data_IF_773715285442
#
_entry.id   IF_773715285442
#
_cell.length_a   1.000
_cell.length_b   1.000
_cell.length_c   1.000
_cell.angle_alpha   90.00
_cell.angle_beta   90.00
_cell.angle_gamma   90.00
#
_symmetry.space_group_name_H-M   'P 1'
#
loop_
_entity.id
_entity.type
_entity.pdbx_description
1 polymer ?
#
# COMPACT_ATOMS: atom_id res chain seq x y z
N UNK A 1 17.19 8.85 3.02
CA UNK A 1 16.41 8.81 2.02
C UNK A 1 15.13 9.16 2.78
N UNK A 2 14.23 9.80 1.84
CA UNK A 2 13.05 10.12 2.23
C UNK A 2 11.72 9.34 2.97
N UNK A 3 11.65 9.25 4.00
CA UNK A 3 10.03 7.89 3.90
C UNK A 3 8.68 8.80 3.65
N UNK A 4 8.16 8.30 2.69
CA UNK A 4 7.02 8.70 2.21
C UNK A 4 5.81 8.46 2.78
N UNK A 5 5.88 7.83 3.74
CA UNK A 5 4.63 7.25 4.19
C UNK A 5 5.04 6.01 5.45
N UNK A 6 4.52 5.39 5.74
CA UNK A 6 4.39 4.02 7.07
C UNK A 6 3.04 3.68 7.31
N UNK A 7 3.13 2.10 6.71
CA UNK A 7 2.34 1.14 7.39
C UNK A 7 2.15 0.51 8.76
N UNK A 8 1.07 -0.03 8.99
CA UNK A 8 1.25 -0.87 9.93
C UNK A 8 -0.28 -1.41 10.14
N UNK A 9 0.29 -2.78 10.31
CA UNK A 9 -0.66 -3.98 10.23
C UNK A 9 -1.20 -4.00 11.48
N UNK A 10 -2.41 -4.02 11.45
CA UNK A 10 -3.89 -4.29 12.13
C UNK A 10 -4.93 -4.91 11.86
N UNK A 11 -5.08 -6.14 12.53
CA UNK A 11 -6.18 -6.70 12.57
C UNK A 11 -6.49 -7.51 10.94
N UNK A 12 -5.22 -7.75 10.59
CA UNK A 12 -4.84 -8.28 9.32
C UNK A 12 -4.67 -7.51 7.76
N UNK A 13 -4.99 -6.08 8.22
CA UNK A 13 -5.03 -4.97 7.06
C UNK A 13 -3.86 -3.67 7.61
N UNK A 14 -2.78 -4.00 6.55
CA UNK A 14 -2.04 -2.83 6.88
C UNK A 14 -3.09 -1.56 6.13
N UNK A 15 -2.29 -0.75 7.30
CA UNK A 15 -3.01 0.66 7.49
C UNK A 15 -1.85 1.86 7.33
N UNK A 16 -2.10 2.94 6.95
CA UNK A 16 -0.87 3.97 7.18
C UNK A 16 -1.34 5.11 6.71
N UNK A 17 0.08 5.74 6.03
CA UNK A 17 -0.26 6.91 5.30
C UNK A 17 0.82 7.67 4.81
N UNK A 18 0.38 8.03 3.58
CA UNK A 18 1.16 8.83 2.60
C UNK A 18 1.28 10.08 2.64
N UNK A 19 2.80 10.58 2.49
CA UNK A 19 2.82 11.87 2.51
C UNK A 19 4.00 12.24 1.52
N UNK A 20 3.68 13.07 0.53
CA UNK A 20 4.32 13.40 -0.44
C UNK A 20 4.57 15.12 -0.16
N UNK A 21 4.93 15.51 -1.27
CA UNK A 21 4.92 17.56 -1.23
C UNK A 21 3.57 17.76 -1.59
N UNK A 22 2.20 16.99 -2.25
CA UNK A 22 1.19 17.74 -2.82
C UNK A 22 0.09 16.76 -2.09
N UNK A 23 0.58 14.96 -1.58
CA UNK A 23 0.18 14.13 -1.23
C UNK A 23 0.04 13.80 -0.15
N UNK A 24 -1.45 13.88 1.48
CA UNK A 24 -1.04 13.76 2.62
C UNK A 24 -2.58 13.01 3.02
N UNK A 25 -2.80 11.73 2.55
CA UNK A 25 -3.93 10.74 2.53
C UNK A 25 -3.50 9.39 3.53
N UNK A 26 -4.59 9.11 4.17
CA UNK A 26 -4.72 7.93 4.53
C UNK A 26 -5.13 6.75 3.65
N UNK A 27 -3.98 5.64 3.65
CA UNK A 27 -4.25 4.68 2.75
C UNK A 27 -3.98 3.22 3.74
N UNK A 28 -4.56 2.05 2.49
CA UNK A 28 -4.52 1.21 2.68
C UNK A 28 -4.22 0.04 1.54
N UNK A 29 -3.15 -1.16 2.68
CA UNK A 29 -2.87 -1.72 1.17
C UNK A 29 -3.95 -3.22 1.73
N UNK A 30 -3.93 -3.83 0.42
CA UNK A 30 -5.28 -4.94 0.50
C UNK A 30 -4.69 -5.96 -0.48
N UNK A 31 -4.40 -7.00 0.36
CA UNK A 31 -4.30 -8.32 -0.01
C UNK A 31 -4.79 -8.14 -1.84
N UNK A 32 -3.93 -8.53 -2.67
CA UNK A 32 -4.29 -9.43 -3.99
C UNK A 32 -4.49 -10.56 -3.89
N UNK A 33 -5.84 -11.25 -3.75
CA UNK A 33 -6.45 -12.98 -3.57
C UNK A 33 -5.70 -13.83 -5.01
N UNK A 34 -5.91 -12.64 -6.12
CA UNK A 34 -5.75 -13.37 -7.23
C UNK A 34 -4.86 -13.59 -7.96
N UNK A 35 -3.85 -13.55 -7.27
CA UNK A 35 -2.34 -13.03 -7.26
C UNK A 35 -1.61 -13.90 -9.02
N UNK A 36 -1.12 -13.46 -9.97
CA UNK A 36 -0.52 -14.16 -11.08
C UNK A 36 1.08 -14.20 -10.80
N UNK A 37 1.63 -14.67 -11.33
CA UNK A 37 3.08 -14.40 -11.36
C UNK A 37 3.48 -13.61 -11.84
N UNK A 38 4.42 -12.48 -10.92
CA UNK A 38 4.92 -10.97 -11.14
C UNK A 38 3.68 -10.12 -10.89
N UNK A 39 2.32 -10.37 -10.53
CA UNK A 39 1.28 -9.60 -10.23
C UNK A 39 1.93 -9.15 -8.60
N UNK A 40 1.25 -7.88 -8.43
CA UNK A 40 1.49 -7.36 -6.90
C UNK A 40 1.20 -7.91 -5.83
N UNK A 41 1.37 -8.22 -4.91
CA UNK A 41 1.15 -8.91 -3.57
C UNK A 41 0.14 -7.70 -2.65
N UNK A 42 -0.13 -6.57 -3.11
CA UNK A 42 -1.15 -5.78 -2.54
C UNK A 42 -1.36 -4.18 -3.17
N UNK A 43 -2.72 -4.10 -3.10
CA UNK A 43 -3.03 -2.84 -4.25
C UNK A 43 -3.54 -2.01 -2.84
N UNK A 44 -2.78 -0.89 -3.27
CA UNK A 44 -3.21 0.35 -2.69
C UNK A 44 -4.37 1.80 -2.76
N UNK A 45 -4.95 1.51 -1.52
CA UNK A 45 -6.14 2.63 -1.82
C UNK A 45 -6.02 3.65 -0.74
N UNK A 46 -6.69 4.77 -1.24
CA UNK A 46 -7.14 5.86 -0.45
C UNK A 46 -8.23 6.70 -0.99
N UNK A 47 -9.05 6.70 0.31
CA UNK A 47 -10.79 7.19 -0.01
C UNK A 47 -11.38 6.74 -1.15
N UNK A 48 -11.26 5.42 -1.60
CA UNK A 48 -12.03 4.74 -2.57
C UNK A 48 -11.30 4.74 -3.67
N UNK A 49 -10.30 5.12 -4.06
CA UNK A 49 -9.41 5.25 -5.24
C UNK A 49 -8.40 4.53 -5.29
N UNK A 50 -7.70 3.70 -5.96
CA UNK A 50 -6.50 2.42 -6.15
C UNK A 50 -5.40 4.09 -6.75
N UNK A 51 -4.51 3.92 -5.99
CA UNK A 51 -3.24 4.61 -6.03
C UNK A 51 -2.01 4.33 -6.33
N UNK A 52 -1.86 2.77 -6.56
CA UNK A 52 -0.99 1.87 -6.64
C UNK A 52 -1.09 1.05 -6.16
N UNK A 53 0.25 0.16 -6.51
CA UNK A 53 0.53 -1.84 -5.76
C UNK A 53 1.15 -1.58 -5.86
N UNK A 54 1.74 -2.57 -4.70
CA UNK A 54 3.20 -3.08 -4.01
C UNK A 54 3.22 -4.92 -4.36
N UNK A 55 4.84 -4.70 -4.26
CA UNK A 55 5.24 -6.09 -4.06
C UNK A 55 6.35 -6.08 -3.25
N UNK A 56 6.04 -7.45 -1.91
CA UNK A 56 6.83 -8.26 -0.92
C UNK A 56 8.23 -7.99 -1.84
N UNK A 57 9.23 -7.59 -0.78
CA UNK A 57 11.20 -7.74 -1.36
C UNK A 57 10.70 -8.93 -1.01
N UNK A 58 11.70 -9.77 -1.71
CA UNK A 58 12.22 -11.00 -1.80
C UNK A 58 13.95 -10.88 -1.45
N UNK A 59 13.95 -10.95 -0.43
CA UNK A 59 15.34 -10.97 0.32
C UNK A 59 16.38 -12.66 -0.16
#
# INVERSE_FOLDING_TARGET
MAQIGAFTLKDGTWTGTIRTMTINVKAQLVPNKDKTQGAPDFRLYAGGAELGAAWREES
#
